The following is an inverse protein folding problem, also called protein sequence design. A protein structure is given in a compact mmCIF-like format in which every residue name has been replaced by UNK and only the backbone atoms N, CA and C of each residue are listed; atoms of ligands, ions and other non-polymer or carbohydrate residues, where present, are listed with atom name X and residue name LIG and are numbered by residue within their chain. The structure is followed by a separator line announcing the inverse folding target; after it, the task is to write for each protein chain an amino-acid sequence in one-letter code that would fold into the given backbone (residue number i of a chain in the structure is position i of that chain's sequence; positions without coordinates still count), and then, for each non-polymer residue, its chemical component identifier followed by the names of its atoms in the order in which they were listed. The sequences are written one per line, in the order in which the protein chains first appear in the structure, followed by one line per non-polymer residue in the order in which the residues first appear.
data_IF_832235133340
#
_entry.id   IF_832235133340
#
_cell.length_a   1.000
_cell.length_b   1.000
_cell.length_c   1.000
_cell.angle_alpha   90.00
_cell.angle_beta   90.00
_cell.angle_gamma   90.00
#
_symmetry.space_group_name_H-M   'P 1'
#
loop_
_entity.id
_entity.type
_entity.pdbx_description
1 polymer ?
#
# COMPACT_ATOMS: atom_id res chain seq x y z
N UNK A 1 70.47 -21.57 0.05
CA UNK A 1 69.81 -20.63 1.18
C UNK A 1 70.38 -20.92 2.10
N UNK A 2 70.03 -19.94 3.17
CA UNK A 2 69.41 -20.46 4.96
C UNK A 2 68.45 -20.54 5.09
N UNK A 3 67.78 -21.21 5.92
CA UNK A 3 66.69 -21.35 6.68
C UNK A 3 65.86 -20.29 6.76
N UNK A 4 66.33 -19.41 7.42
CA UNK A 4 65.60 -18.27 8.11
C UNK A 4 65.50 -17.54 6.71
N UNK A 5 66.03 -17.35 5.74
CA UNK A 5 65.59 -16.78 4.51
C UNK A 5 64.79 -17.68 3.42
N UNK A 6 64.69 -18.93 3.83
CA UNK A 6 63.62 -20.13 3.00
C UNK A 6 62.10 -19.64 3.69
N UNK A 7 61.63 -19.67 5.47
CA UNK A 7 61.16 -18.90 5.77
C UNK A 7 60.47 -17.83 5.84
N UNK A 8 60.95 -16.63 5.38
CA UNK A 8 60.45 -15.35 5.48
C UNK A 8 59.86 -15.36 4.01
N UNK A 9 60.28 -16.22 3.26
CA UNK A 9 59.56 -16.29 1.92
C UNK A 9 58.73 -17.76 1.18
N UNK A 10 58.38 -18.16 2.29
CA UNK A 10 57.84 -19.46 2.55
C UNK A 10 56.25 -18.98 2.71
N UNK A 11 55.61 -17.74 2.95
CA UNK A 11 54.51 -17.43 2.28
C UNK A 11 53.74 -17.13 1.02
N UNK A 12 55.22 -16.56 0.72
CA UNK A 12 55.14 -16.08 -1.20
C UNK A 12 55.23 -16.98 -2.10
N UNK A 13 55.98 -17.95 -1.47
CA UNK A 13 56.00 -19.70 -2.27
C UNK A 13 54.92 -20.06 -2.37
N UNK A 14 53.71 -20.35 -1.22
CA UNK A 14 52.30 -21.08 -0.97
C UNK A 14 51.70 -20.10 -2.06
N UNK A 15 51.43 -19.24 -2.07
CA UNK A 15 50.68 -17.86 -3.23
C UNK A 15 51.44 -17.88 -3.97
N UNK A 16 52.35 -18.68 -4.84
CA UNK A 16 53.35 -18.45 -6.36
C UNK A 16 53.37 -16.94 -6.67
N UNK A 17 53.80 -15.77 -5.60
CA UNK A 17 53.99 -14.72 -6.06
C UNK A 17 55.63 -14.49 -6.43
N UNK A 18 56.59 -15.40 -5.84
CA UNK A 18 58.16 -15.44 -6.33
C UNK A 18 58.54 -15.66 -7.69
N UNK A 19 59.57 -14.67 -8.17
CA UNK A 19 60.25 -15.30 -9.45
C UNK A 19 60.41 -16.76 -9.71
N UNK A 20 60.40 -16.97 -10.91
CA UNK A 20 60.50 -18.37 -11.14
C UNK A 20 61.89 -18.99 -10.57
N UNK A 21 62.93 -18.43 -10.98
CA UNK A 21 64.06 -19.15 -10.20
C UNK A 21 64.19 -19.05 -8.92
N UNK A 22 63.48 -18.07 -7.86
CA UNK A 22 63.59 -17.97 -6.47
C UNK A 22 62.62 -19.15 -6.29
N UNK A 23 61.64 -19.88 -6.92
CA UNK A 23 60.73 -21.11 -6.69
C UNK A 23 61.79 -22.24 -6.63
N UNK A 24 62.42 -22.39 -7.92
CA UNK A 24 63.42 -23.46 -8.11
C UNK A 24 64.24 -23.62 -6.90
N UNK A 25 65.29 -22.44 -6.34
CA UNK A 25 65.71 -22.42 -5.36
C UNK A 25 65.03 -23.01 -4.00
N UNK A 26 63.92 -22.35 -3.77
CA UNK A 26 62.84 -22.36 -2.33
C UNK A 26 62.57 -24.05 -2.37
N UNK A 27 62.14 -24.34 -3.67
CA UNK A 27 61.76 -26.09 -3.80
C UNK A 27 62.73 -26.68 -3.27
N UNK A 28 64.10 -26.56 -3.97
CA UNK A 28 65.21 -27.15 -3.76
C UNK A 28 65.67 -27.21 -2.28
N UNK A 29 65.67 -26.55 -1.56
CA UNK A 29 66.04 -26.52 0.06
C UNK A 29 65.13 -27.35 0.90
N UNK A 30 63.78 -26.53 0.54
CA UNK A 30 62.72 -27.62 1.48
C UNK A 30 62.66 -29.27 1.04
N UNK A 31 63.14 -29.86 -0.57
CA UNK A 31 63.18 -31.38 -0.71
C UNK A 31 64.72 -31.61 0.30
N UNK A 32 65.67 -30.91 0.45
CA UNK A 32 66.50 -30.91 0.99
C UNK A 32 66.75 -30.76 2.84
N UNK A 33 65.43 -30.19 3.00
CA UNK A 33 65.46 -29.51 4.58
C UNK A 33 64.64 -30.09 5.48
N UNK A 34 64.82 -30.87 6.61
CA UNK A 34 63.51 -31.75 7.18
C UNK A 34 62.77 -30.56 7.47
N UNK A 35 63.54 -29.63 8.26
CA UNK A 35 62.80 -28.43 9.47
C UNK A 35 61.89 -27.56 8.26
N UNK A 36 62.31 -27.21 7.00
CA UNK A 36 61.29 -26.38 6.02
C UNK A 36 60.69 -27.00 5.81
N UNK A 37 60.50 -28.54 5.17
CA UNK A 37 59.43 -29.37 5.15
C UNK A 37 58.68 -29.51 6.07
N UNK A 38 58.90 -29.73 6.82
CA UNK A 38 57.85 -29.71 7.98
C UNK A 38 56.93 -28.62 8.17
N UNK A 39 57.77 -27.16 8.42
CA UNK A 39 56.98 -26.46 8.55
C UNK A 39 56.19 -25.61 7.33
N UNK A 40 56.42 -26.09 6.44
CA UNK A 40 55.49 -26.09 4.60
C UNK A 40 54.39 -26.82 4.77
N UNK A 41 54.48 -28.15 5.67
CA UNK A 41 53.90 -29.06 5.62
C UNK A 41 52.05 -28.74 6.77
N UNK A 42 52.98 -27.60 7.73
CA UNK A 42 52.13 -27.10 8.76
C UNK A 42 51.09 -25.79 8.34
N UNK A 43 52.50 -25.52 7.17
CA UNK A 43 51.48 -23.93 7.33
C UNK A 43 50.14 -24.20 5.87
N UNK A 44 50.61 -25.51 5.09
CA UNK A 44 49.29 -26.19 4.27
C UNK A 44 48.33 -26.86 5.01
N UNK A 45 48.68 -27.06 5.87
CA UNK A 45 47.28 -27.76 6.84
C UNK A 45 46.67 -26.91 7.76
N UNK A 46 47.09 -25.66 7.68
CA UNK A 46 46.81 -24.38 8.28
C UNK A 46 45.28 -24.33 7.33
N UNK A 47 46.59 -23.78 6.10
CA UNK A 47 45.35 -22.94 5.11
C UNK A 47 44.22 -24.43 4.91
N UNK A 48 44.28 -25.35 4.66
CA UNK A 48 43.53 -27.02 4.46
C UNK A 48 42.18 -26.43 5.79
N UNK A 49 42.42 -26.08 6.61
CA UNK A 49 41.94 -25.93 7.62
C UNK A 49 41.20 -24.40 7.64
N UNK A 50 42.04 -23.66 7.72
CA UNK A 50 40.72 -22.13 7.18
C UNK A 50 40.16 -22.07 6.20
N UNK A 51 40.40 -23.18 4.84
CA UNK A 51 39.24 -23.74 3.98
C UNK A 51 38.46 -24.56 3.84
N UNK A 52 38.38 -25.37 5.41
CA UNK A 52 37.28 -26.07 5.60
C UNK A 52 36.04 -25.56 6.31
N UNK A 53 36.51 -24.23 6.48
CA UNK A 53 35.21 -23.38 7.39
C UNK A 53 33.91 -23.34 6.62
N UNK A 54 32.67 -23.18 7.12
CA UNK A 54 31.86 -23.22 6.60
C UNK A 54 31.52 -21.86 6.08
N UNK A 55 31.25 -22.01 4.47
CA UNK A 55 30.95 -20.58 3.84
C UNK A 55 29.54 -20.52 4.04
N UNK A 56 29.29 -19.03 5.21
CA UNK A 56 28.31 -19.22 5.59
C UNK A 56 27.37 -17.97 4.30
N UNK A 57 26.18 -18.36 4.34
CA UNK A 57 25.34 -17.13 3.25
C UNK A 57 25.27 -16.19 3.73
N UNK A 58 25.62 -14.74 4.09
CA UNK A 58 25.70 -13.79 4.18
C UNK A 58 24.43 -13.27 4.16
N UNK A 59 24.15 -12.49 5.27
CA UNK A 59 22.93 -11.64 6.16
C UNK A 59 22.41 -10.91 4.30
N UNK A 60 21.21 -10.82 4.19
CA UNK A 60 20.39 -10.22 3.17
C UNK A 60 20.56 -8.50 3.21
N UNK A 61 20.62 -8.00 4.63
CA UNK A 61 21.28 -6.63 5.03
C UNK A 61 22.27 -6.58 4.36
N UNK A 62 23.17 -7.49 4.81
CA UNK A 62 24.65 -6.60 4.63
C UNK A 62 24.62 -6.57 2.80
N UNK A 63 24.39 -7.95 1.95
CA UNK A 63 24.21 -7.48 0.48
C UNK A 63 23.94 -6.04 0.43
N UNK A 64 22.54 -5.71 1.11
CA UNK A 64 22.24 -4.07 0.44
C UNK A 64 23.04 -3.36 0.99
N UNK A 65 23.54 -3.27 2.11
CA UNK A 65 24.79 -2.31 2.64
C UNK A 65 25.78 -2.45 1.96
N UNK A 66 26.23 -3.16 1.49
CA UNK A 66 27.67 -3.10 0.43
C UNK A 66 27.08 -2.61 -0.44
N UNK A 67 25.68 -3.02 -1.57
CA UNK A 67 25.48 -2.66 -2.83
C UNK A 67 25.36 -1.14 -2.93
N UNK A 68 24.56 -1.11 -1.64
CA UNK A 68 24.46 0.56 -1.42
C UNK A 68 25.55 1.48 -1.24
N UNK A 69 26.68 1.15 -0.40
CA UNK A 69 27.96 1.77 -0.63
C UNK A 69 28.81 1.41 -1.87
N UNK A 70 28.74 0.28 -2.56
CA UNK A 70 29.81 0.71 -3.74
C UNK A 70 29.58 0.52 -5.06
N UNK A 71 27.84 1.07 -4.91
CA UNK A 71 27.10 0.75 -6.25
C UNK A 71 26.60 2.05 -6.05
N UNK A 72 25.87 2.73 -5.24
CA UNK A 72 24.60 3.64 -4.65
C UNK A 72 23.72 3.32 -5.50
N UNK A 73 23.35 2.17 -5.57
CA UNK A 73 22.00 1.55 -6.46
C UNK A 73 21.31 0.32 -5.25
N UNK A 74 20.05 0.42 -4.91
CA UNK A 74 19.44 -0.78 -3.92
C UNK A 74 19.16 -1.54 -4.76
N UNK A 75 19.30 -3.00 -4.55
CA UNK A 75 19.28 -4.25 -4.87
C UNK A 75 17.55 -4.18 -5.57
N UNK A 76 17.24 -4.30 -6.70
CA UNK A 76 15.95 -4.45 -7.11
C UNK A 76 15.41 -5.93 -6.23
N UNK A 77 14.72 -5.73 -5.27
CA UNK A 77 13.98 -7.28 -4.55
C UNK A 77 13.05 -7.63 -5.64
N UNK A 78 12.83 -8.89 -6.33
CA UNK A 78 11.58 -9.39 -6.52
C UNK A 78 10.65 -9.38 -5.69
N UNK A 79 9.66 -9.21 -5.94
CA UNK A 79 7.90 -9.76 -5.31
C UNK A 79 8.09 -11.06 -4.53
N UNK A 80 8.51 -11.96 -5.41
CA UNK A 80 8.91 -13.95 -4.59
C UNK A 80 9.92 -13.75 -3.97
N UNK A 81 10.84 -13.13 -4.05
CA UNK A 81 11.69 -13.19 -2.63
C UNK A 81 11.46 -12.59 -1.57
N UNK A 82 10.69 -11.43 -1.63
CA UNK A 82 10.06 -10.72 -0.41
C UNK A 82 8.66 -11.93 0.28
N UNK A 83 8.30 -12.50 -0.48
CA UNK A 83 7.01 -13.36 -0.19
C UNK A 83 7.62 -14.90 0.15
N UNK A 84 8.42 -14.82 -0.19
CA UNK A 84 9.33 -16.62 0.56
C UNK A 84 9.91 -16.04 1.59
N UNK A 85 10.39 -14.71 2.08
CA UNK A 85 11.31 -14.83 3.01
C UNK A 85 10.02 -14.64 4.14
N UNK A 86 9.21 -13.89 3.78
CA UNK A 86 8.23 -13.47 4.90
C UNK A 86 7.28 -14.59 5.00
N UNK A 87 6.76 -15.42 4.05
CA UNK A 87 5.77 -16.26 3.90
C UNK A 87 6.29 -17.56 4.33
N UNK A 88 7.16 -17.76 3.36
CA UNK A 88 7.82 -19.27 3.61
C UNK A 88 8.20 -19.91 4.74
N UNK A 89 9.61 -18.56 5.42
CA UNK A 89 10.13 -18.82 6.55
C UNK A 89 9.06 -18.80 8.03
N UNK A 90 7.79 -17.66 7.51
CA UNK A 90 6.79 -17.68 8.96
C UNK A 90 6.10 -18.84 9.04
N UNK A 91 5.33 -19.24 7.94
CA UNK A 91 4.06 -20.41 8.02
C UNK A 91 4.86 -21.69 7.64
N UNK A 92 6.61 -21.47 7.67
CA UNK A 92 6.98 -22.72 7.99
C UNK A 92 7.49 -23.36 9.70
N UNK A 93 7.51 -21.60 10.75
CA UNK A 93 7.55 -21.98 12.04
C UNK A 93 6.48 -22.78 12.81
N UNK A 94 7.10 -24.02 13.49
CA UNK A 94 6.25 -25.34 13.94
C UNK A 94 4.70 -24.50 14.37
N UNK A 95 4.99 -23.08 15.20
CA UNK A 95 3.93 -22.51 15.30
C UNK A 95 2.36 -22.46 14.55
N UNK A 96 2.97 -22.22 13.79
CA UNK A 96 1.68 -21.50 12.46
C UNK A 96 0.80 -22.91 11.97
N UNK A 97 2.06 -23.89 11.72
CA UNK A 97 1.80 -25.11 11.25
C UNK A 97 0.27 -25.83 11.98
N UNK A 98 0.23 -25.86 13.15
CA UNK A 98 -0.88 -26.21 14.06
C UNK A 98 -2.14 -25.39 13.51
N UNK A 99 -1.82 -24.25 13.72
CA UNK A 99 -3.11 -23.27 13.52
C UNK A 99 -3.50 -23.64 11.87
N UNK A 100 -2.98 -23.68 10.87
CA UNK A 100 -3.36 -23.38 9.63
C UNK A 100 -3.92 -24.93 9.45
N UNK A 101 -3.28 -26.48 10.12
CA UNK A 101 -4.01 -27.53 10.32
C UNK A 101 -5.45 -27.60 10.72
N UNK A 102 -5.76 -26.79 12.00
CA UNK A 102 -7.12 -26.61 12.33
C UNK A 102 -7.91 -25.71 11.27
N UNK A 103 -7.46 -24.88 11.10
CA UNK A 103 -8.36 -23.72 10.24
C UNK A 103 -8.86 -24.98 9.36
N UNK A 104 -7.99 -25.46 8.74
CA UNK A 104 -8.03 -26.69 7.12
C UNK A 104 -9.58 -27.50 7.37
N UNK A 105 -9.22 -28.31 8.89
CA UNK A 105 -9.98 -28.79 9.15
C UNK A 105 -11.15 -28.46 9.45
N UNK A 106 -11.09 -27.32 10.23
CA UNK A 106 -12.45 -26.41 10.70
C UNK A 106 -13.58 -26.36 9.58
N UNK A 107 -12.89 -25.68 8.15
CA UNK A 107 -13.39 -25.85 6.84
C UNK A 107 -13.62 -26.58 6.10
N UNK A 108 -12.84 -27.37 6.38
CA UNK A 108 -13.28 -28.70 5.35
C UNK A 108 -14.55 -29.77 6.19
N UNK A 109 -14.67 -29.64 7.97
CA UNK A 109 -15.25 -30.10 8.27
C UNK A 109 -17.31 -29.52 8.60
N UNK A 110 -16.93 -27.91 8.07
CA UNK A 110 -18.11 -26.86 8.09
C UNK A 110 -18.41 -27.30 6.95
N UNK A 111 -17.58 -26.97 5.83
CA UNK A 111 -17.90 -27.54 4.52
C UNK A 111 -18.53 -28.89 4.19
N UNK A 112 -18.77 -29.72 5.15
CA UNK A 112 -18.81 -31.30 4.72
C UNK A 112 -20.07 -31.33 5.36
N UNK A 113 -20.58 -30.62 6.43
CA UNK A 113 -21.65 -30.47 6.80
C UNK A 113 -22.29 -29.26 6.25
N UNK A 114 -22.32 -28.35 5.73
CA UNK A 114 -23.22 -27.72 5.23
C UNK A 114 -23.15 -27.92 3.76
N UNK A 115 -22.43 -28.77 2.85
CA UNK A 115 -22.89 -29.10 1.68
C UNK A 115 -24.24 -29.97 1.59
N UNK A 116 -24.58 -31.01 2.34
CA UNK A 116 -25.64 -31.67 1.91
C UNK A 116 -26.60 -31.02 2.62
N UNK A 117 -26.82 -30.12 3.15
CA UNK A 117 -28.01 -28.59 3.89
C UNK A 117 -28.13 -28.67 2.68
N UNK A 118 -27.06 -27.69 2.14
CA UNK A 118 -27.15 -27.12 0.84
C UNK A 118 -27.77 -27.54 0.11
N UNK A 119 -27.22 -28.37 -0.58
CA UNK A 119 -27.94 -29.16 -1.64
C UNK A 119 -29.40 -29.44 -1.03
N UNK A 120 -30.07 -29.42 -0.05
CA UNK A 120 -31.50 -29.91 0.13
C UNK A 120 -32.03 -28.60 0.52
N UNK A 121 -31.29 -27.70 0.47
CA UNK A 121 -31.76 -26.28 0.89
C UNK A 121 -31.84 -25.95 -0.63
N UNK A 122 -31.12 -26.17 -1.87
CA UNK A 122 -30.59 -26.03 -3.60
C UNK A 122 -32.06 -25.90 -4.05
N UNK A 123 -32.57 -27.74 -3.33
CA UNK A 123 -33.71 -28.15 -4.23
C UNK A 123 -35.05 -27.45 -3.54
N UNK A 124 -35.32 -26.78 -2.91
CA UNK A 124 -36.10 -25.46 -2.18
C UNK A 124 -36.43 -24.61 -2.84
N UNK A 125 -35.31 -24.39 -2.93
CA UNK A 125 -34.69 -22.81 -4.09
C UNK A 125 -34.83 -23.43 -5.36
N UNK A 126 -35.97 -23.05 -5.67
CA UNK A 126 -36.24 -23.45 -7.54
C UNK A 126 -35.61 -22.46 -8.22
N UNK A 127 -35.06 -22.50 -9.14
CA UNK A 127 -34.61 -21.04 -9.60
C UNK A 127 -35.72 -19.88 -10.34
N UNK A 128 -37.18 -20.70 -10.11
CA UNK A 128 -38.51 -20.14 -10.68
C UNK A 128 -38.92 -19.05 -9.19
N UNK A 129 -38.98 -19.47 -7.83
CA UNK A 129 -38.84 -19.15 -6.89
C UNK A 129 -38.39 -17.40 -6.45
N UNK A 130 -36.47 -18.20 -6.93
CA UNK A 130 -35.70 -16.83 -6.63
C UNK A 130 -35.87 -15.71 -7.86
N UNK A 131 -36.63 -16.10 -9.14
CA UNK A 131 -36.82 -15.13 -9.94
C UNK A 131 -37.74 -14.41 -9.74
N UNK A 132 -38.98 -14.60 -8.53
CA UNK A 132 -40.11 -14.22 -8.31
C UNK A 132 -39.72 -13.32 -7.34
N UNK A 133 -38.87 -13.51 -6.53
CA UNK A 133 -38.28 -12.59 -5.19
C UNK A 133 -37.33 -11.75 -6.03
N UNK A 134 -36.52 -11.80 -6.87
CA UNK A 134 -35.77 -10.94 -7.08
C UNK A 134 -37.05 -10.02 -7.97
N UNK A 135 -37.79 -9.72 -8.36
CA UNK A 135 -38.60 -8.79 -9.21
C UNK A 135 -39.31 -8.07 -8.60
N UNK A 136 -39.91 -8.41 -7.43
CA UNK A 136 -40.20 -7.40 -5.88
C UNK A 136 -39.11 -6.71 -4.93
N UNK A 137 -37.55 -7.47 -5.47
CA UNK A 137 -36.54 -6.85 -5.13
C UNK A 137 -36.00 -5.54 -5.82
N UNK A 138 -36.46 -5.76 -6.96
CA UNK A 138 -35.92 -4.75 -8.12
C UNK A 138 -36.94 -3.41 -8.03
N UNK A 139 -38.20 -3.76 -7.90
CA UNK A 139 -39.40 -2.83 -7.70
C UNK A 139 -38.61 -2.12 -6.21
N UNK A 140 -38.72 -2.65 -5.59
CA UNK A 140 -38.42 -1.95 -3.87
C UNK A 140 -37.22 -1.06 -3.88
N UNK A 141 -36.03 -1.73 -4.90
CA UNK A 141 -34.90 -0.58 -4.81
C UNK A 141 -34.97 0.26 -6.18
N UNK A 142 -35.94 0.38 -6.70
CA UNK A 142 -36.37 1.08 -7.64
C UNK A 142 -37.19 2.36 -7.05
N UNK A 143 -38.42 1.88 -6.16
CA UNK A 143 -38.66 3.21 -5.62
C UNK A 143 -37.86 4.23 -4.52
N UNK A 144 -37.18 3.10 -4.38
CA UNK A 144 -36.07 3.73 -3.13
C UNK A 144 -35.15 4.95 -3.95
N UNK A 145 -34.93 4.17 -5.18
CA UNK A 145 -33.94 5.15 -5.81
C UNK A 145 -34.50 6.90 -6.10
N UNK A 146 -35.72 6.74 -6.85
CA UNK A 146 -36.44 7.94 -6.81
C UNK A 146 -36.78 8.66 -5.95
N UNK A 147 -36.72 8.25 -4.20
CA UNK A 147 -37.06 8.99 -3.25
C UNK A 147 -35.65 9.16 -2.98
N UNK A 148 -34.31 8.83 -3.42
CA UNK A 148 -33.04 9.71 -3.32
C UNK A 148 -33.00 11.08 -3.63
N UNK A 149 -33.62 10.48 -5.12
CA UNK A 149 -33.30 11.68 -6.24
C UNK A 149 -34.23 13.14 -5.83
N UNK A 150 -35.72 12.81 -5.09
CA UNK A 150 -36.03 14.25 -4.68
C UNK A 150 -35.54 14.65 -3.94
N UNK A 151 -35.36 13.68 -2.66
CA UNK A 151 -34.60 13.97 -1.10
C UNK A 151 -33.23 15.32 -2.27
N UNK A 152 -32.37 14.84 -3.01
CA UNK A 152 -31.22 15.90 -3.78
C UNK A 152 -31.91 17.05 -3.99
N UNK A 153 -33.23 16.87 -4.70
CA UNK A 153 -33.63 18.65 -4.88
C UNK A 153 -34.54 19.43 -4.23
N UNK A 154 -34.84 18.73 -2.91
CA UNK A 154 -34.66 19.41 -1.53
C UNK A 154 -34.13 20.17 -0.86
N UNK A 155 -32.68 19.54 -1.25
CA UNK A 155 -31.40 19.80 -0.27
C UNK A 155 -30.79 20.85 -1.24
N UNK A 156 -30.94 21.25 -2.61
CA UNK A 156 -30.40 21.56 -3.11
C UNK A 156 -31.35 23.07 -3.47
N UNK A 157 -32.34 23.42 -3.21
CA UNK A 157 -33.60 24.01 -2.38
C UNK A 157 -32.76 24.90 -0.61
N UNK A 158 -32.81 24.49 -0.41
CA UNK A 158 -32.24 24.79 0.94
C UNK A 158 -30.92 25.86 1.08
N UNK A 159 -30.12 24.50 0.05
CA UNK A 159 -28.59 25.08 0.37
C UNK A 159 -28.83 27.02 -0.44
N UNK A 160 -29.43 26.66 -1.85
CA UNK A 160 -29.71 27.82 -2.69
C UNK A 160 -30.59 29.15 -1.66
N UNK A 161 -31.32 28.67 -0.93
CA UNK A 161 -31.59 29.91 0.22
C UNK A 161 -30.79 30.22 1.21
N UNK A 162 -30.24 29.24 1.83
CA UNK A 162 -29.05 29.75 2.63
C UNK A 162 -28.07 30.43 2.15
N UNK A 163 -27.62 29.64 0.83
CA UNK A 163 -27.21 31.03 0.41
C UNK A 163 -27.26 32.65 0.17
N UNK A 164 -28.19 32.33 -0.42
CA UNK A 164 -29.14 33.74 -0.98
C UNK A 164 -29.00 34.21 0.57
N UNK A 165 -29.70 33.72 1.01
CA UNK A 165 -30.16 34.21 2.84
C UNK A 165 -28.91 35.22 3.28
N UNK A 166 -27.90 34.06 3.55
CA UNK A 166 -26.61 34.62 4.09
C UNK A 166 -25.59 36.09 3.34
N UNK A 167 -25.88 35.60 1.71
CA UNK A 167 -25.07 36.80 1.01
C UNK A 167 -26.06 38.09 0.88
N UNK A 168 -27.56 38.20 1.35
CA UNK A 168 -28.29 39.12 1.26
C UNK A 168 -27.66 40.00 2.55
N UNK A 169 -27.70 39.14 4.00
CA UNK A 169 -27.52 39.24 5.65
C UNK A 169 -25.83 39.81 4.97
N UNK A 170 -24.81 39.38 4.50
CA UNK A 170 -23.83 39.90 4.45
C UNK A 170 -23.77 41.13 3.22
N UNK A 171 -24.44 41.28 2.26
CA UNK A 171 -24.77 42.99 1.69
C UNK A 171 -24.84 44.04 2.41
N UNK A 172 -25.91 43.76 3.30
CA UNK A 172 -26.39 44.47 4.56
C UNK A 172 -25.68 44.79 5.58
N UNK A 173 -24.87 43.85 6.02
CA UNK A 173 -23.60 44.62 7.03
C UNK A 173 -22.44 44.57 6.27
N UNK A 174 -22.49 44.84 4.89
CA UNK A 174 -21.25 45.74 4.01
C UNK A 174 -21.42 47.10 3.85
N UNK A 175 -22.97 47.39 3.27
CA UNK A 175 -23.76 48.52 3.32
C UNK A 175 -23.77 49.63 4.75
N UNK A 176 -23.62 48.60 6.02
CA UNK A 176 -23.50 49.38 7.25
C UNK A 176 -22.19 50.05 7.55
N UNK A 177 -20.85 49.41 6.91
CA UNK A 177 -19.56 49.85 6.75
C UNK A 177 -19.22 51.32 6.00
N UNK A 178 -20.03 51.25 5.06
CA UNK A 178 -19.89 52.44 4.23
C UNK A 178 -20.75 53.61 4.06
N UNK A 179 -20.74 53.92 5.66
CA UNK A 179 -21.22 55.20 5.99
C UNK A 179 -20.12 56.37 6.22
N UNK A 180 -19.94 57.33 5.03
CA UNK A 180 -19.23 58.30 5.33
C UNK A 180 -20.33 59.34 5.98
N UNK A 181 -19.35 60.39 6.80
CA UNK A 181 -20.44 61.34 7.77
C UNK A 181 -20.35 62.32 6.83
N UNK A 182 -21.70 62.56 6.75
CA UNK A 182 -22.52 64.12 6.41
C UNK A 182 -23.90 64.57 6.47
N UNK A 183 -23.80 65.16 7.34
CA UNK A 183 -24.56 66.47 7.25
C UNK A 183 -26.08 66.20 7.17
N UNK A 184 -26.69 67.15 8.26
CA UNK A 184 -28.09 68.01 8.69
C UNK A 184 -29.44 67.29 8.18
N UNK A 185 -29.99 67.81 9.98
CA UNK A 185 -30.91 68.41 9.97
C UNK A 185 -32.20 68.46 9.50
N UNK A 186 -33.50 68.30 10.51
CA UNK A 186 -35.06 68.67 10.59
C UNK A 186 -35.89 68.48 9.62
N UNK A 187 -37.04 68.25 9.60
CA UNK A 187 -38.21 68.20 10.54
C UNK A 187 -39.36 68.54 9.91
N UNK A 188 -40.75 67.74 9.95
CA UNK A 188 -41.97 67.72 9.67
C UNK A 188 -42.21 68.09 8.05
N UNK A 189 -43.19 67.67 8.04
CA UNK A 189 -44.94 67.51 8.68
C UNK A 189 -45.90 66.69 7.59
N UNK A 190 -47.04 65.73 7.88
CA UNK A 190 -47.46 64.75 6.79
C UNK A 190 -48.70 65.25 6.18
N UNK A 191 -49.41 63.79 5.49
CA UNK A 191 -50.92 63.72 5.31
C UNK A 191 -51.31 64.08 4.00
N UNK A 192 -51.94 63.19 3.20
CA UNK A 192 -53.18 63.22 3.47
C UNK A 192 -53.66 62.09 1.91
N UNK A 193 -54.33 61.10 2.08
CA UNK A 193 -54.99 60.12 1.04
C UNK A 193 -56.40 60.52 0.18
N UNK A 194 -56.16 60.22 -0.74
CA UNK A 194 -57.80 59.63 -1.14
C UNK A 194 -58.12 59.15 -2.25
N UNK A 195 -58.25 58.32 -2.89
CA UNK A 195 -59.32 57.55 -3.57
C UNK A 195 -59.06 58.03 -5.45
N UNK A 196 -59.07 56.59 -6.37
CA UNK A 196 -60.24 56.23 -7.20
C UNK A 196 -60.18 55.06 -7.53
N UNK A 197 -61.01 54.07 -7.35
CA UNK A 197 -60.91 52.79 -8.33
C UNK A 197 -62.26 52.55 -9.30
N UNK A 198 -62.76 51.64 -9.98
CA UNK A 198 -62.29 50.92 -10.96
C UNK A 198 -62.88 50.74 -12.22
N UNK A 199 -62.48 49.85 -13.58
CA UNK A 199 -63.59 49.88 -14.55
C UNK A 199 -62.59 49.69 -15.74
N UNK A 200 -62.60 49.08 -16.83
CA UNK A 200 -63.21 48.11 -17.08
C UNK A 200 -61.87 46.95 -17.53
N UNK A 201 -62.42 45.63 -17.46
CA UNK A 201 -63.28 44.26 -18.85
C UNK A 201 -63.29 44.95 -19.85
N UNK A 202 -62.08 44.17 -20.61
CA UNK A 202 -62.79 42.21 -21.05
C UNK A 202 -61.77 42.02 -22.28
N UNK A 203 -61.58 40.60 -21.71
CA UNK A 203 -61.33 39.48 -22.71
C UNK A 203 -59.60 39.85 -23.55
N UNK A 204 -59.33 38.63 -24.32
CA UNK A 204 -59.66 37.06 -24.07
C UNK A 204 -58.34 36.60 -24.84
N UNK A 205 -58.00 35.30 -25.12
CA UNK A 205 -58.10 34.02 -25.35
C UNK A 205 -56.90 33.83 -26.57
N UNK A 206 -56.12 33.32 -27.36
CA UNK A 206 -56.30 31.61 -27.18
C UNK A 206 -54.87 30.73 -27.02
N UNK A 207 -54.71 29.36 -26.27
CA UNK A 207 -54.37 28.33 -26.38
C UNK A 207 -52.85 28.07 -26.16
N UNK A 208 -52.73 27.58 -25.11
CA UNK A 208 -52.71 26.03 -25.46
C UNK A 208 -51.47 24.92 -26.18
N UNK A 209 -51.05 23.81 -25.88
CA UNK A 209 -49.64 23.46 -25.97
C UNK A 209 -49.01 22.39 -26.68
N UNK A 210 -47.98 21.66 -26.76
CA UNK A 210 -47.75 20.55 -26.59
C UNK A 210 -45.77 20.54 -26.47
#
# INVERSE_FOLDING_TARGET
MKCPQIEERLSEYLERTLPASEMEEVAAHVHGCGNCSALLEEMRSALLKCRSFPVYEPDIALIDRVLLRTTGKPRTRSFRELLDQYFLRTLLTPRFAMGAVVTVLFLTLSASLLLPRAASIATALSPREVFRTMDRGVQAIYSRGLKIYDKKNEWQAQLSFFKNNMFNRLGIMIEQLDVPQEGKKKSGEPRQQQEKNPGDKTSSLLLLPT
#
